data_IF_154782046803
#
_entry.id   IF_154782046803
#
_cell.length_a   1.000
_cell.length_b   1.000
_cell.length_c   1.000
_cell.angle_alpha   90.00
_cell.angle_beta   90.00
_cell.angle_gamma   90.00
#
_symmetry.space_group_name_H-M   'P 1'
#
loop_
_entity.id
_entity.type
_entity.pdbx_description
1 polymer ?
#
# COMPACT_ATOMS: atom_id res chain seq x y z
N UNK A 1 -3.31 2.09 -13.47
CA UNK A 1 -3.98 3.38 -13.35
C UNK A 1 -2.72 4.36 -12.57
N UNK A 2 -1.94 4.47 -11.67
CA UNK A 2 -1.19 5.25 -10.87
C UNK A 2 0.17 5.06 -11.45
N UNK A 3 0.49 3.88 -11.69
CA UNK A 3 1.90 3.67 -12.46
C UNK A 3 1.71 4.15 -13.99
N UNK A 4 0.81 4.16 -14.35
CA UNK A 4 0.43 4.44 -16.18
C UNK A 4 1.01 5.92 -15.76
N UNK A 5 -0.45 6.42 -14.86
CA UNK A 5 -0.15 7.98 -15.02
C UNK A 5 1.21 8.40 -14.52
N UNK A 6 2.20 8.00 -14.05
CA UNK A 6 3.68 8.79 -13.59
C UNK A 6 4.01 8.37 -14.83
N UNK A 7 4.22 6.86 -15.43
CA UNK A 7 4.72 6.73 -17.01
C UNK A 7 4.66 7.69 -17.96
N UNK A 8 3.77 8.71 -17.85
CA UNK A 8 3.31 9.42 -18.78
C UNK A 8 3.71 11.06 -18.24
N UNK A 9 4.08 11.23 -16.67
CA UNK A 9 4.49 12.21 -16.29
C UNK A 9 4.66 13.77 -17.45
N UNK A 10 5.13 13.17 -18.48
CA UNK A 10 5.58 14.38 -19.39
C UNK A 10 4.90 14.81 -20.62
N UNK A 11 3.92 13.72 -20.96
CA UNK A 11 2.94 14.04 -21.82
C UNK A 11 1.52 14.81 -20.91
N UNK A 12 1.44 14.66 -19.88
CA UNK A 12 0.19 15.19 -19.23
C UNK A 12 0.77 16.61 -18.56
N UNK A 13 2.27 17.02 -18.29
CA UNK A 13 2.72 18.09 -18.39
C UNK A 13 2.37 19.14 -19.87
N UNK A 14 2.82 18.41 -20.97
CA UNK A 14 2.78 19.04 -22.21
C UNK A 14 1.25 19.38 -22.50
N UNK A 15 0.70 18.12 -22.03
CA UNK A 15 -0.76 18.08 -22.53
C UNK A 15 -1.51 19.69 -21.58
N UNK A 16 -1.23 19.34 -20.16
CA UNK A 16 -1.76 20.52 -19.48
C UNK A 16 -1.13 21.80 -19.56
N UNK A 17 -0.33 22.10 -20.05
CA UNK A 17 0.65 23.36 -20.35
C UNK A 17 -0.09 24.77 -22.11
N UNK A 18 -0.43 23.41 -22.33
CA UNK A 18 -1.02 23.75 -24.05
C UNK A 18 -2.38 24.69 -23.40
N UNK A 19 -2.02 25.84 -24.21
CA UNK A 19 -2.95 27.30 -24.12
C UNK A 19 -4.06 27.00 -24.98
N UNK A 20 -4.16 26.01 -25.90
CA UNK A 20 -5.13 25.42 -26.50
C UNK A 20 -6.00 24.53 -26.17
N UNK A 21 -5.76 23.55 -24.98
CA UNK A 21 -6.55 23.07 -24.47
C UNK A 21 -7.33 22.94 -23.32
N UNK A 22 -7.19 23.84 -22.77
CA UNK A 22 -7.67 24.93 -21.58
C UNK A 22 -7.59 24.19 -20.48
N UNK A 23 -6.59 23.38 -20.06
CA UNK A 23 -6.54 22.41 -19.12
C UNK A 23 -5.36 23.14 -18.07
N UNK A 24 -5.08 24.25 -18.31
CA UNK A 24 -4.02 25.15 -17.13
C UNK A 24 -4.46 24.79 -15.98
N UNK A 25 -5.15 24.72 -15.53
CA UNK A 25 -6.00 24.54 -13.58
C UNK A 25 -5.25 23.43 -13.27
N UNK A 26 -5.66 22.18 -14.33
CA UNK A 26 -5.25 20.67 -13.80
C UNK A 26 -4.18 20.47 -13.86
N UNK A 27 -2.78 21.19 -14.15
CA UNK A 27 -1.17 21.10 -14.09
C UNK A 27 -0.83 21.00 -12.67
N UNK A 28 -0.33 19.86 -12.23
CA UNK A 28 -0.08 19.13 -10.81
C UNK A 28 1.26 20.34 -10.68
N UNK A 29 1.50 20.94 -9.40
CA UNK A 29 2.63 21.45 -8.83
C UNK A 29 3.78 20.34 -8.48
N UNK A 30 5.03 20.21 -8.70
CA UNK A 30 6.16 19.95 -8.06
C UNK A 30 5.98 18.74 -7.00
N UNK A 31 4.96 19.81 -5.94
CA UNK A 31 5.28 19.09 -4.54
C UNK A 31 3.54 17.88 -4.96
N UNK A 32 2.75 18.19 -5.51
CA UNK A 32 2.08 17.09 -6.16
C UNK A 32 2.19 15.99 -6.27
N UNK A 33 3.52 16.22 -7.51
CA UNK A 33 3.87 14.87 -8.47
C UNK A 33 4.91 14.30 -7.26
N UNK A 34 5.45 14.96 -6.22
CA UNK A 34 6.05 14.17 -5.45
C UNK A 34 5.65 12.88 -4.01
N UNK A 35 3.90 13.92 -3.70
CA UNK A 35 3.32 13.60 -3.45
C UNK A 35 2.54 11.96 -3.96
N UNK A 36 2.31 12.12 -5.30
CA UNK A 36 1.81 11.11 -6.38
C UNK A 36 3.09 9.66 -6.36
N UNK A 37 4.08 10.56 -6.64
CA UNK A 37 5.42 9.72 -6.10
C UNK A 37 5.01 8.45 -4.81
N UNK A 38 5.35 9.30 -3.61
CA UNK A 38 4.94 9.17 -2.50
C UNK A 38 3.88 7.96 -1.99
N UNK A 39 2.44 8.53 -3.13
CA UNK A 39 1.53 7.66 -2.39
C UNK A 39 1.56 6.24 -3.45
N UNK A 40 2.47 6.13 -4.75
CA UNK A 40 2.67 4.78 -5.60
C UNK A 40 3.48 3.91 -4.35
N UNK A 41 4.58 4.79 -3.79
CA UNK A 41 5.75 4.02 -2.97
C UNK A 41 4.97 2.84 -1.65
N UNK A 42 4.06 4.16 -1.44
CA UNK A 42 3.20 3.54 0.06
C UNK A 42 2.17 2.28 -0.10
N UNK A 43 1.52 2.46 -1.83
CA UNK A 43 0.46 1.61 -1.83
C UNK A 43 0.80 0.22 -2.60
N UNK A 44 2.74 0.22 -2.95
CA UNK A 44 3.17 -0.80 -4.07
C UNK A 44 2.96 -2.17 -2.65
N UNK A 45 3.25 -2.07 -1.04
CA UNK A 45 3.24 -3.33 -0.33
C UNK A 45 1.68 -4.08 -0.13
N UNK A 46 0.51 -3.42 -0.33
CA UNK A 46 -0.23 -3.30 -0.75
C UNK A 46 -0.75 -4.72 -2.21
N UNK A 47 -0.33 -4.04 -3.37
CA UNK A 47 -0.36 -4.54 -4.78
C UNK A 47 0.52 -6.29 -4.49
N UNK A 48 2.20 -5.86 -4.02
CA UNK A 48 2.31 -7.14 -3.75
C UNK A 48 1.79 -8.02 -3.26
N UNK A 49 1.19 -7.60 -1.53
CA UNK A 49 0.69 -8.74 -1.44
C UNK A 49 -0.54 -9.37 -1.83
N UNK A 50 -1.72 -8.43 -2.39
CA UNK A 50 -2.53 -8.66 -3.44
C UNK A 50 -2.04 -9.77 -4.39
N UNK A 51 -0.66 -9.66 -5.33
CA UNK A 51 -0.50 -10.46 -6.22
C UNK A 51 0.26 -11.81 -5.45
N UNK A 52 0.77 -11.44 -4.38
CA UNK A 52 0.85 -13.15 -3.40
C UNK A 52 -0.11 -13.72 -3.30
N UNK A 53 -1.45 -13.23 -2.76
CA UNK A 53 -2.62 -14.04 -2.63
C UNK A 53 -3.28 -14.30 -3.57
N UNK A 54 -3.29 -13.72 -4.88
CA UNK A 54 -4.00 -14.11 -6.24
C UNK A 54 -3.33 -15.24 -6.93
N UNK A 55 -1.76 -16.02 -6.35
CA UNK A 55 -1.03 -17.08 -6.63
C UNK A 55 -1.82 -18.12 -6.77
N UNK A 56 -2.27 -19.33 -7.47
CA UNK A 56 -2.49 -20.61 -7.27
C UNK A 56 -1.56 -21.53 -6.25
N UNK A 57 -1.09 -21.09 -5.23
CA UNK A 57 -0.10 -21.65 -3.88
C UNK A 57 -1.04 -21.75 -2.73
N UNK A 58 -1.47 -22.62 -1.68
CA UNK A 58 -1.87 -22.82 -0.79
C UNK A 58 -1.27 -21.27 0.51
N UNK A 59 -1.83 -20.90 0.73
CA UNK A 59 -1.25 -19.09 1.29
C UNK A 59 -2.20 -18.95 2.66
N UNK A 60 -2.90 -19.74 3.42
CA UNK A 60 -3.56 -19.77 3.77
C UNK A 60 -2.55 -18.95 5.26
N UNK A 61 -1.74 -19.92 5.36
CA UNK A 61 -0.46 -19.61 6.78
C UNK A 61 0.03 -18.57 6.18
N UNK A 62 0.08 -17.68 5.65
CA UNK A 62 1.02 -16.62 5.03
C UNK A 62 0.24 -15.35 5.14
N UNK A 63 -1.31 -15.48 5.93
CA UNK A 63 -2.17 -13.84 5.75
C UNK A 63 -1.74 -13.52 7.24
N UNK A 64 -1.85 -14.29 8.34
CA UNK A 64 -0.77 -13.49 9.85
C UNK A 64 0.36 -12.58 9.03
N UNK A 65 1.33 -13.71 8.67
CA UNK A 65 2.46 -12.70 8.38
C UNK A 65 2.43 -11.59 7.28
N UNK A 66 1.71 -11.60 6.13
CA UNK A 66 1.19 -10.66 5.16
C UNK A 66 0.58 -9.38 6.25
N UNK A 67 -0.31 -9.39 6.79
CA UNK A 67 -0.72 -8.58 7.74
C UNK A 67 0.49 -7.89 8.67
N UNK A 68 1.33 -8.57 9.15
CA UNK A 68 2.56 -7.72 9.81
C UNK A 68 3.05 -6.92 9.14
N UNK A 69 3.38 -7.25 8.07
CA UNK A 69 4.39 -7.09 7.02
C UNK A 69 3.69 -5.12 6.80
N UNK A 70 2.60 -5.86 6.18
CA UNK A 70 1.52 -4.22 6.23
C UNK A 70 1.57 -3.46 7.35
N UNK A 71 1.55 -3.84 7.79
CA UNK A 71 1.33 -3.12 9.80
C UNK A 71 2.75 -2.39 10.17
N UNK A 72 3.46 -3.05 9.45
CA UNK A 72 4.88 -2.62 9.67
C UNK A 72 5.23 -1.47 8.85
N UNK A 73 4.77 -1.93 7.88
CA UNK A 73 5.54 -0.60 6.54
C UNK A 73 4.37 0.49 6.81
N UNK A 74 3.30 0.39 7.09
CA UNK A 74 2.41 1.72 7.38
C UNK A 74 2.76 2.35 9.03
N UNK A 75 3.28 1.45 9.23
CA UNK A 75 3.69 2.76 10.79
C UNK A 75 5.55 2.70 10.40
N UNK A 76 6.02 2.24 9.67
CA UNK A 76 7.16 3.18 9.40
C UNK A 76 7.25 4.19 8.26
N UNK A 77 6.45 3.78 7.36
CA UNK A 77 5.98 4.85 6.59
C UNK A 77 4.71 6.45 6.79
N UNK A 78 4.29 6.14 7.82
CA UNK A 78 3.52 7.31 8.96
C UNK A 78 4.61 7.75 9.35
N UNK A 79 5.79 7.60 10.56
CA UNK A 79 6.79 8.09 11.08
C UNK A 79 7.53 8.82 9.80
N UNK A 80 7.94 8.20 9.31
CA UNK A 80 9.16 8.81 8.21
C UNK A 80 8.44 9.97 7.69
N UNK A 81 8.43 10.88 8.66
CA UNK A 81 7.28 12.48 8.00
C UNK A 81 8.15 13.23 6.89
N UNK A 82 9.12 12.28 6.53
CA UNK A 82 9.61 13.31 5.33
C UNK A 82 9.30 12.43 3.89
N UNK A 83 8.84 11.73 3.51
CA UNK A 83 8.20 11.15 2.65
C UNK A 83 6.65 11.19 1.87
N UNK A 84 5.65 11.10 3.29
CA UNK A 84 4.26 11.64 2.73
C UNK A 84 3.99 12.67 3.19
N UNK A 85 2.52 13.60 2.44
CA UNK A 85 2.35 14.93 2.88
C UNK A 85 1.31 14.78 3.77
N UNK A 86 0.63 15.68 4.20
CA UNK A 86 -0.20 15.54 6.34
C UNK A 86 -1.17 15.14 5.58
N UNK A 87 -2.08 15.24 4.23
CA UNK A 87 -3.30 14.43 3.95
C UNK A 87 -3.05 12.84 3.19
N UNK A 88 -1.81 12.48 2.97
CA UNK A 88 -1.36 11.13 2.54
C UNK A 88 -1.41 10.34 4.01
N UNK A 89 -0.53 11.13 4.84
CA UNK A 89 -0.24 10.77 6.41
C UNK A 89 -2.13 9.82 7.06
N UNK A 90 -2.99 11.08 7.07
CA UNK A 90 -4.12 10.86 7.40
C UNK A 90 -4.51 9.59 6.92
N UNK A 91 -5.18 9.34 5.53
CA UNK A 91 -5.67 8.59 4.52
C UNK A 91 -4.93 6.58 4.90
N UNK A 92 -3.39 7.32 5.02
CA UNK A 92 -2.86 5.99 5.73
C UNK A 92 -3.07 5.61 7.07
N UNK A 93 -2.96 6.68 7.83
CA UNK A 93 -3.74 6.66 9.22
C UNK A 93 -4.91 5.72 9.43
N UNK A 94 -6.13 6.11 8.51
CA UNK A 94 -7.39 5.41 8.06
C UNK A 94 -7.28 4.12 7.28
N UNK A 95 -6.65 3.95 7.05
CA UNK A 95 -6.20 2.38 6.10
C UNK A 95 -5.68 1.61 6.87
N UNK A 96 -4.64 2.18 7.98
CA UNK A 96 -4.27 0.90 9.59
C UNK A 96 -5.57 0.68 10.12
N UNK A 97 -6.17 1.74 10.66
CA UNK A 97 -7.67 1.53 11.12
C UNK A 97 -8.51 0.40 10.47
N UNK A 98 -8.33 -0.05 9.43
CA UNK A 98 -9.25 -0.52 8.42
C UNK A 98 -8.18 -1.84 8.80
N UNK A 99 -6.98 -1.99 8.41
CA UNK A 99 -6.23 -3.06 8.28
C UNK A 99 -6.21 -3.89 9.91
N UNK A 100 -6.19 -3.26 10.89
CA UNK A 100 -6.12 -3.64 12.16
C UNK A 100 -7.66 -4.06 12.66
N UNK A 101 -8.49 -3.83 12.02
CA UNK A 101 -9.82 -4.92 12.23
C UNK A 101 -10.14 -5.90 11.51
N UNK A 102 -9.40 -6.04 9.96
CA UNK A 102 -9.52 -6.93 9.41
C UNK A 102 -8.28 -8.27 10.54
N UNK A 103 -6.91 -7.84 10.92
CA UNK A 103 -6.21 -7.93 11.40
C UNK A 103 -7.05 -8.97 12.98
N UNK A 104 -7.95 -8.23 14.13
CA UNK A 104 -7.93 -9.09 14.79
C UNK A 104 -9.04 -9.91 14.30
N UNK A 105 -9.86 -9.99 13.18
CA UNK A 105 -10.69 -10.67 12.56
C UNK A 105 -9.91 -12.04 12.30
N UNK A 106 -8.54 -11.65 11.52
CA UNK A 106 -7.87 -13.50 11.00
C UNK A 106 -7.15 -13.95 12.36
N UNK A 107 -6.68 -13.07 13.25
CA UNK A 107 -6.05 -13.64 14.82
C UNK A 107 -7.11 -14.24 15.48
N UNK A 108 -8.22 -14.29 15.57
CA UNK A 108 -9.17 -14.64 16.46
C UNK A 108 -9.54 -15.87 15.68
N UNK A 109 -9.50 -16.14 14.33
CA UNK A 109 -9.56 -17.23 13.66
C UNK A 109 -8.56 -18.32 13.80
N UNK A 110 -9.17 -19.74 14.53
CA UNK A 110 -8.59 -20.69 14.45
C UNK A 110 -7.91 -21.21 12.97
N UNK A 111 -8.34 -21.08 12.00
CA UNK A 111 -8.04 -21.60 10.66
C UNK A 111 -6.82 -20.89 10.83
N UNK A 112 -6.58 -19.52 10.55
CA UNK A 112 -5.22 -19.24 9.68
C UNK A 112 -4.11 -19.25 11.00
N UNK A 113 -4.22 -19.80 12.29
CA UNK A 113 -3.89 -19.81 13.43
C UNK A 113 -3.43 -21.64 13.05
N UNK A 114 -3.90 -22.67 12.89
CA UNK A 114 -3.73 -24.00 12.79
C UNK A 114 -3.30 -23.90 11.27
N UNK A 115 -3.20 -23.10 10.55
CA UNK A 115 -2.79 -23.22 9.10
C UNK A 115 -0.99 -22.64 9.06
N UNK A 116 -0.52 -21.63 10.17
CA UNK A 116 0.79 -21.16 10.44
C UNK A 116 1.31 -22.47 11.90
N UNK A 117 0.88 -22.84 12.39
CA UNK A 117 1.20 -23.90 13.19
C UNK A 117 1.73 -24.97 12.37
N UNK A 118 0.75 -25.63 11.91
CA UNK A 118 1.71 -26.57 10.54
C UNK A 118 3.10 -26.21 9.63
N UNK A 119 2.87 -25.53 9.24
CA UNK A 119 3.69 -24.22 8.65
C UNK A 119 5.10 -24.25 9.15
N UNK A 120 6.00 -25.21 8.65
CA UNK A 120 7.28 -25.51 9.24
C UNK A 120 8.43 -24.48 9.68
N UNK A 121 8.10 -23.49 8.50
CA UNK A 121 8.77 -22.48 8.75
C UNK A 121 8.41 -21.18 9.76
N UNK A 122 7.34 -21.37 10.26
CA UNK A 122 6.38 -20.10 10.98
C UNK A 122 5.67 -20.66 12.67
N UNK A 123 5.98 -21.86 12.65
CA UNK A 123 5.97 -22.51 14.19
C UNK A 123 7.22 -22.24 15.12
N UNK A 124 8.28 -21.60 14.33
CA UNK A 124 9.25 -21.39 15.68
C UNK A 124 9.07 -19.77 15.93
N UNK A 125 8.75 -19.07 14.82
CA UNK A 125 8.59 -17.45 15.10
C UNK A 125 7.21 -16.97 15.75
N UNK A 126 6.27 -17.23 15.55
CA UNK A 126 5.10 -17.26 15.80
C UNK A 126 4.69 -18.28 17.26
N UNK A 127 5.10 -19.32 17.45
CA UNK A 127 4.99 -19.94 18.68
C UNK A 127 6.16 -20.64 19.57
#
# INVERSE_FOLDING_TARGET
MLKVFLELKEYVIKFTDGSLNGLADYMLSDNEWEAVEGLMSALKILKDATEFFLSNSPNISAVIPAMDTIDEAFTTGIIDERELCAPLRYAFLVGKKTLNKYYSLSDDSHIYRIAMVLHPSFKLTYF
#
